data_IF_457901651135
#
_entry.id   IF_457901651135
#
_cell.length_a   1.000
_cell.length_b   1.000
_cell.length_c   1.000
_cell.angle_alpha   90.00
_cell.angle_beta   90.00
_cell.angle_gamma   90.00
#
_symmetry.space_group_name_H-M   'P 1'
#
loop_
_entity.id
_entity.type
_entity.pdbx_description
1 polymer ?
#
# COMPACT_ATOMS: atom_id res chain seq x y z
N UNK A 1 -71.87 22.35 46.08
CA UNK A 1 -70.53 22.32 46.63
C UNK A 1 -69.82 22.73 45.38
N UNK A 2 -68.93 23.83 45.88
CA UNK A 2 -68.14 24.37 44.86
C UNK A 2 -66.87 23.88 45.96
N UNK A 3 -65.71 23.13 44.81
CA UNK A 3 -64.43 22.70 44.90
C UNK A 3 -63.21 23.56 44.63
N UNK A 4 -62.96 24.65 45.37
CA UNK A 4 -61.76 25.43 44.82
C UNK A 4 -60.76 24.52 45.14
N UNK A 5 -59.72 24.16 44.19
CA UNK A 5 -58.47 23.81 43.86
C UNK A 5 -57.49 25.25 44.11
N UNK A 6 -56.90 25.20 45.47
CA UNK A 6 -56.25 26.42 45.30
C UNK A 6 -54.28 25.43 44.95
N UNK A 7 -53.90 26.02 43.91
CA UNK A 7 -52.69 26.31 43.20
C UNK A 7 -51.54 26.55 43.89
N UNK A 8 -50.84 26.10 44.70
CA UNK A 8 -49.44 26.48 45.48
C UNK A 8 -48.48 27.07 44.43
N UNK A 9 -47.77 27.43 44.10
CA UNK A 9 -47.09 28.52 43.30
C UNK A 9 -45.70 27.81 43.67
N UNK A 10 -44.85 26.92 43.41
CA UNK A 10 -43.71 26.54 44.19
C UNK A 10 -42.71 27.83 43.54
N UNK A 11 -42.13 28.35 44.06
CA UNK A 11 -40.45 29.22 44.17
C UNK A 11 -39.53 28.52 44.46
N UNK A 12 -39.30 28.36 42.79
CA UNK A 12 -37.90 28.12 42.25
C UNK A 12 -37.00 29.00 42.85
N UNK A 13 -36.20 28.72 44.24
CA UNK A 13 -35.00 29.55 43.98
C UNK A 13 -33.62 29.41 42.98
N UNK A 14 -33.94 30.44 42.03
CA UNK A 14 -32.81 31.22 41.54
C UNK A 14 -31.67 30.90 41.97
N UNK A 15 -30.95 30.43 42.41
CA UNK A 15 -28.96 30.68 42.21
C UNK A 15 -28.58 30.90 41.58
N UNK A 16 -27.96 31.71 41.54
CA UNK A 16 -27.27 32.06 40.56
C UNK A 16 -25.75 31.75 41.01
N UNK A 17 -24.43 31.96 39.83
CA UNK A 17 -23.53 31.40 39.87
C UNK A 17 -22.75 32.81 40.56
N UNK A 18 -21.61 32.48 41.44
CA UNK A 18 -20.77 33.67 41.75
C UNK A 18 -19.59 33.95 40.57
N UNK A 19 -18.71 35.11 41.00
CA UNK A 19 -17.88 35.89 40.05
C UNK A 19 -16.89 34.86 40.23
N UNK A 20 -16.33 33.94 40.84
CA UNK A 20 -15.46 33.12 41.39
C UNK A 20 -15.65 32.25 40.41
N UNK A 21 -17.04 31.20 40.74
CA UNK A 21 -17.39 30.41 39.92
C UNK A 21 -17.16 30.30 38.44
N UNK A 22 -17.74 30.99 38.04
CA UNK A 22 -17.34 31.21 36.82
C UNK A 22 -15.17 31.53 35.91
N UNK A 23 -14.96 32.29 37.10
CA UNK A 23 -13.63 32.17 36.67
C UNK A 23 -13.15 31.29 36.69
N UNK A 24 -13.26 30.40 37.73
CA UNK A 24 -12.52 29.04 38.09
C UNK A 24 -12.93 27.59 36.48
N UNK A 25 -14.27 28.07 36.48
CA UNK A 25 -15.03 27.21 35.83
C UNK A 25 -14.46 27.43 33.93
N UNK A 26 -14.62 28.81 33.89
CA UNK A 26 -13.71 29.47 32.26
C UNK A 26 -11.77 28.09 32.63
N UNK A 27 -11.49 28.71 33.57
CA UNK A 27 -9.67 28.31 33.61
C UNK A 27 -9.42 27.00 32.98
N UNK A 28 -10.76 25.98 33.60
CA UNK A 28 -10.65 24.36 33.73
C UNK A 28 -11.14 24.03 32.35
N UNK A 29 -12.44 24.58 32.06
CA UNK A 29 -12.79 24.51 29.90
C UNK A 29 -11.58 25.10 29.41
N UNK A 30 -10.81 25.85 29.82
CA UNK A 30 -9.79 26.18 28.64
C UNK A 30 -8.47 25.33 28.32
N UNK A 31 -8.42 24.73 29.72
CA UNK A 31 -7.26 23.93 29.89
C UNK A 31 -7.75 22.30 29.37
N UNK A 32 -9.10 22.00 29.55
CA UNK A 32 -9.19 20.99 29.04
C UNK A 32 -9.79 20.73 27.64
N UNK A 33 -9.96 22.19 26.76
CA UNK A 33 -10.23 22.24 25.52
C UNK A 33 -8.58 22.37 24.59
N UNK A 34 -7.79 22.87 25.59
CA UNK A 34 -6.56 22.89 24.76
C UNK A 34 -5.81 21.37 24.74
N UNK A 35 -6.27 20.92 25.69
CA UNK A 35 -5.66 19.01 25.56
C UNK A 35 -5.97 18.16 24.48
N UNK A 36 -7.95 18.81 23.99
CA UNK A 36 -8.59 17.92 23.49
C UNK A 36 -8.23 18.28 22.07
N UNK A 37 -8.08 19.70 21.76
CA UNK A 37 -7.44 20.13 20.30
C UNK A 37 -5.47 19.72 19.80
N UNK A 38 -4.78 19.43 20.96
CA UNK A 38 -3.68 18.74 21.24
C UNK A 38 -3.80 17.51 20.32
N UNK A 39 -4.95 16.71 20.95
CA UNK A 39 -5.56 15.09 20.29
C UNK A 39 -5.82 15.37 19.51
N UNK A 40 -6.58 15.86 19.19
CA UNK A 40 -7.12 16.25 17.33
C UNK A 40 -6.41 16.39 16.24
N UNK A 41 -5.59 17.37 16.91
CA UNK A 41 -4.22 17.83 15.82
C UNK A 41 -3.34 16.23 15.30
N UNK A 42 -2.78 15.58 16.29
CA UNK A 42 -1.93 14.38 16.42
C UNK A 42 -2.74 13.15 15.94
N UNK A 43 -4.60 12.95 16.06
CA UNK A 43 -5.10 12.45 15.15
C UNK A 43 -5.08 12.51 13.41
N UNK A 44 -5.20 14.08 13.30
CA UNK A 44 -5.15 14.63 11.45
C UNK A 44 -4.13 13.62 11.00
N UNK A 45 -2.76 13.86 12.10
CA UNK A 45 -1.51 14.09 11.37
C UNK A 45 -1.26 12.27 11.32
N UNK A 46 -2.09 11.05 11.95
CA UNK A 46 -1.87 9.92 12.34
C UNK A 46 -2.27 9.75 11.04
N UNK A 47 -4.02 9.76 10.45
CA UNK A 47 -4.52 9.85 10.01
C UNK A 47 -4.07 10.09 8.06
N UNK A 48 -3.52 11.14 8.10
CA UNK A 48 -2.85 11.78 6.83
C UNK A 48 -1.50 10.98 6.61
N UNK A 49 -1.34 10.19 7.70
CA UNK A 49 0.14 9.59 7.97
C UNK A 49 -0.69 7.63 7.08
N UNK A 50 -1.36 7.52 7.41
CA UNK A 50 -2.02 6.35 7.22
C UNK A 50 -2.51 6.29 5.57
N UNK A 51 -3.16 7.27 5.39
CA UNK A 51 -3.69 6.98 3.96
C UNK A 51 -2.81 7.74 3.47
N UNK A 52 -1.22 8.36 3.12
CA UNK A 52 -0.68 7.76 2.17
C UNK A 52 -0.07 6.76 2.37
N UNK A 53 0.17 5.88 3.19
CA UNK A 53 0.84 4.62 3.43
C UNK A 53 -0.06 3.41 2.66
N UNK A 54 -1.35 3.71 3.00
CA UNK A 54 -2.20 2.99 1.74
C UNK A 54 -2.27 3.09 0.55
N UNK A 55 -2.31 4.55 0.19
CA UNK A 55 -2.30 4.68 -1.06
C UNK A 55 -0.95 3.82 -1.83
N UNK A 56 0.26 4.23 -1.40
CA UNK A 56 1.66 3.46 -1.68
C UNK A 56 1.36 2.16 -2.19
N UNK A 57 0.45 1.48 -1.11
CA UNK A 57 0.07 -0.12 -0.90
C UNK A 57 -0.73 -0.97 -1.91
N UNK A 58 -1.78 0.12 -2.02
CA UNK A 58 -2.60 -0.31 -3.15
C UNK A 58 -2.10 -0.11 -4.38
N UNK A 59 -0.98 1.17 -4.56
CA UNK A 59 -0.30 0.69 -5.73
C UNK A 59 0.20 -0.37 -6.04
N UNK A 60 1.18 -0.61 -5.08
CA UNK A 60 2.00 -1.89 -5.13
C UNK A 60 1.54 -3.17 -5.54
N UNK A 61 -0.15 -3.04 -4.60
CA UNK A 61 -0.79 -4.76 -4.68
C UNK A 61 -1.44 -4.83 -6.23
N UNK A 62 -1.42 -3.75 -6.98
CA UNK A 62 -2.24 -3.61 -8.31
C UNK A 62 -1.31 -4.07 -8.78
N UNK A 63 0.17 -3.31 -9.26
CA UNK A 63 1.02 -3.77 -9.72
C UNK A 63 1.19 -5.28 -9.45
N UNK A 64 1.40 -5.92 -8.29
CA UNK A 64 1.78 -7.09 -8.31
C UNK A 64 0.40 -7.88 -8.58
N UNK A 65 -0.58 -8.10 -8.45
CA UNK A 65 -2.11 -8.53 -9.31
C UNK A 65 -1.94 -8.35 -10.31
N UNK A 66 -1.60 -7.52 -11.03
CA UNK A 66 -1.55 -7.20 -12.47
C UNK A 66 -0.45 -8.05 -13.25
N UNK A 67 0.69 -8.55 -12.74
CA UNK A 67 1.99 -9.03 -12.85
C UNK A 67 1.54 -10.41 -12.45
N UNK A 68 1.08 -11.16 -11.40
CA UNK A 68 0.59 -12.42 -11.29
C UNK A 68 -0.54 -12.76 -12.29
N UNK A 69 -1.73 -11.92 -12.41
CA UNK A 69 -2.48 -12.27 -14.03
C UNK A 69 -1.67 -12.42 -15.19
N UNK A 70 -0.80 -11.64 -15.54
CA UNK A 70 -0.28 -11.86 -16.70
C UNK A 70 0.72 -12.67 -16.29
N UNK A 71 1.28 -13.32 -15.48
CA UNK A 71 1.86 -14.53 -15.40
C UNK A 71 1.15 -15.46 -15.61
N UNK A 72 -0.16 -15.68 -14.89
CA UNK A 72 -1.04 -16.75 -15.12
C UNK A 72 -1.71 -17.11 -16.11
N UNK A 73 -1.50 -16.08 -17.13
CA UNK A 73 -2.13 -16.10 -18.72
C UNK A 73 -0.89 -16.38 -19.56
N UNK A 74 -0.33 -16.60 -18.96
CA UNK A 74 1.37 -16.72 -19.87
C UNK A 74 1.82 -18.27 -19.38
N UNK A 75 2.48 -18.83 -20.58
CA UNK A 75 3.24 -19.64 -20.73
C UNK A 75 4.65 -19.87 -20.51
N UNK A 76 5.14 -20.97 -20.30
CA UNK A 76 6.80 -20.83 -20.51
C UNK A 76 7.47 -19.89 -19.65
N UNK A 77 7.47 -20.45 -18.59
CA UNK A 77 8.07 -19.43 -17.49
C UNK A 77 9.75 -19.67 -17.82
N UNK A 78 10.49 -19.21 -17.61
CA UNK A 78 12.36 -18.51 -17.92
C UNK A 78 12.67 -18.13 -16.78
N UNK A 79 13.64 -18.21 -16.61
CA UNK A 79 14.12 -17.53 -15.54
C UNK A 79 15.41 -17.06 -16.38
N UNK A 80 15.60 -15.18 -16.39
CA UNK A 80 16.35 -14.62 -17.14
C UNK A 80 17.70 -14.50 -16.85
N UNK A 81 17.77 -13.56 -15.40
CA UNK A 81 18.54 -13.24 -14.32
C UNK A 81 18.50 -14.08 -13.27
N UNK A 82 19.90 -14.85 -12.48
CA UNK A 82 20.44 -15.73 -11.03
C UNK A 82 20.60 -13.92 -10.27
N UNK A 83 20.54 -14.20 -9.02
CA UNK A 83 21.12 -13.78 -8.35
C UNK A 83 21.93 -14.00 -8.12
N UNK A 84 23.18 -13.62 -6.65
CA UNK A 84 24.71 -14.27 -6.38
C UNK A 84 24.01 -15.63 -5.25
N UNK A 85 22.67 -15.64 -4.70
CA UNK A 85 22.44 -16.81 -3.94
C UNK A 85 21.58 -17.79 -4.64
N UNK A 86 21.75 -17.84 -6.58
CA UNK A 86 20.87 -18.69 -6.95
C UNK A 86 19.77 -18.52 -7.59
N UNK A 87 18.86 -17.43 -6.53
CA UNK A 87 17.58 -17.07 -6.72
C UNK A 87 17.60 -16.15 -8.03
N UNK A 88 16.12 -16.25 -8.84
CA UNK A 88 16.11 -15.74 -9.91
C UNK A 88 15.18 -14.34 -9.58
N UNK A 89 15.83 -13.43 -10.23
CA UNK A 89 15.76 -11.91 -9.96
C UNK A 89 15.14 -11.54 -11.35
N UNK A 90 14.78 -12.09 -12.18
CA UNK A 90 13.99 -11.48 -13.47
C UNK A 90 13.36 -12.95 -14.13
N UNK A 91 12.17 -12.50 -14.39
CA UNK A 91 11.41 -13.94 -15.23
C UNK A 91 10.63 -13.44 -16.52
N UNK A 92 10.95 -14.60 -17.14
CA UNK A 92 10.01 -14.07 -18.86
C UNK A 92 8.77 -14.87 -18.55
N UNK A 93 7.91 -14.84 -20.03
CA UNK A 93 6.94 -15.62 -20.24
C UNK A 93 6.27 -15.14 -21.32
N UNK A 94 5.49 -16.40 -22.18
CA UNK A 94 4.99 -15.73 -23.48
C UNK A 94 3.76 -16.30 -23.51
N UNK A 95 2.92 -14.81 -23.87
CA UNK A 95 1.51 -14.86 -23.82
C UNK A 95 0.94 -16.16 -24.50
N UNK A 96 -0.48 -16.51 -24.50
CA UNK A 96 -1.14 -17.32 -24.97
C UNK A 96 -2.49 -16.23 -25.87
N UNK A 97 -3.12 -16.52 -26.92
CA UNK A 97 -3.94 -16.39 -27.33
C UNK A 97 -3.62 -15.04 -28.29
N UNK A 98 -2.94 -14.36 -28.81
CA UNK A 98 -2.81 -13.17 -29.56
C UNK A 98 -2.14 -13.48 -31.05
N UNK A 99 -2.74 -13.25 -31.54
CA UNK A 99 -2.21 -13.94 -33.22
C UNK A 99 -1.02 -13.56 -33.28
N UNK A 100 0.01 -12.51 -32.60
CA UNK A 100 1.52 -12.55 -32.22
C UNK A 100 2.00 -12.39 -31.14
N UNK A 101 2.40 -13.63 -30.69
CA UNK A 101 2.94 -14.04 -29.80
C UNK A 101 3.85 -13.30 -28.86
N UNK A 102 3.28 -12.61 -27.87
CA UNK A 102 4.44 -11.37 -26.93
C UNK A 102 5.41 -12.41 -25.49
N UNK A 103 6.92 -11.61 -25.80
CA UNK A 103 7.48 -12.07 -24.40
C UNK A 103 7.55 -11.45 -24.12
N UNK A 104 6.59 -11.17 -22.61
CA UNK A 104 6.87 -10.52 -21.52
C UNK A 104 8.05 -10.74 -20.17
N UNK A 105 9.00 -9.38 -20.41
CA UNK A 105 9.77 -9.79 -18.84
C UNK A 105 9.38 -8.79 -17.72
N UNK A 106 9.78 -9.60 -16.69
CA UNK A 106 9.89 -8.60 -14.95
C UNK A 106 10.98 -8.78 -14.85
N UNK A 107 11.64 -7.63 -14.23
CA UNK A 107 12.82 -7.35 -13.73
C UNK A 107 12.94 -6.27 -12.18
N UNK A 108 14.26 -6.28 -12.11
CA UNK A 108 14.63 -5.04 -11.12
C UNK A 108 15.15 -3.68 -12.02
N UNK A 109 14.51 -2.79 -12.03
CA UNK A 109 15.47 -1.48 -13.10
C UNK A 109 15.69 -0.92 -11.68
N UNK A 110 16.85 0.01 -12.31
CA UNK A 110 17.07 1.44 -10.91
C UNK A 110 15.96 2.30 -11.52
N UNK A 111 15.66 2.86 -10.73
CA UNK A 111 14.29 4.03 -10.16
C UNK A 111 15.23 5.66 -10.78
N UNK A 112 14.48 5.65 -11.31
CA UNK A 112 14.62 7.23 -12.08
C UNK A 112 14.60 8.44 -11.61
N UNK A 113 13.49 8.23 -10.23
CA UNK A 113 13.18 9.50 -9.20
C UNK A 113 14.04 9.49 -8.57
N UNK A 114 14.80 8.51 -7.95
CA UNK A 114 15.76 8.24 -6.82
C UNK A 114 17.03 7.71 -6.66
N UNK A 115 17.78 8.40 -6.49
CA UNK A 115 18.81 7.36 -6.49
C UNK A 115 19.05 6.20 -5.45
N UNK A 116 20.04 5.17 -5.89
CA UNK A 116 19.85 4.36 -5.39
C UNK A 116 18.84 3.24 -5.01
N UNK A 117 17.97 3.71 -5.49
CA UNK A 117 16.73 2.73 -5.35
C UNK A 117 16.34 1.83 -6.39
N UNK A 118 15.67 0.63 -6.12
CA UNK A 118 15.17 -0.20 -7.45
C UNK A 118 13.64 -0.06 -7.54
N UNK A 119 13.28 -0.72 -8.48
CA UNK A 119 11.93 -0.51 -9.00
C UNK A 119 11.66 -2.10 -9.64
N UNK A 120 9.88 -2.62 -9.79
CA UNK A 120 9.37 -3.81 -10.28
C UNK A 120 9.40 -2.66 -11.91
N UNK A 121 10.21 -3.38 -12.93
CA UNK A 121 9.88 -3.20 -14.11
C UNK A 121 9.52 -4.54 -15.24
N UNK A 122 8.89 -3.51 -16.40
CA UNK A 122 8.34 -4.51 -17.20
C UNK A 122 8.43 -4.01 -18.69
N UNK A 123 9.17 -4.99 -19.34
CA UNK A 123 9.39 -5.23 -20.86
C UNK A 123 8.10 -5.71 -21.94
N UNK A 124 7.87 -5.50 -23.12
CA UNK A 124 7.24 -6.66 -23.77
C UNK A 124 7.85 -6.35 -25.09
N UNK A 125 8.17 -7.77 -25.44
CA UNK A 125 8.88 -8.16 -27.03
C UNK A 125 8.24 -8.44 -27.50
N UNK A 126 8.54 -8.80 -29.33
CA UNK A 126 8.48 -10.12 -29.79
C UNK A 126 8.23 -11.64 -29.44
N UNK A 127 8.01 -12.09 -30.63
CA UNK A 127 8.12 -13.72 -29.70
C UNK A 127 9.51 -13.94 -29.88
N UNK A 128 9.53 -15.41 -29.18
CA UNK A 128 11.30 -15.39 -28.45
C UNK A 128 12.59 -14.63 -28.55
N UNK A 129 12.35 -13.29 -28.18
CA UNK A 129 12.94 -12.06 -28.41
C UNK A 129 13.75 -12.46 -27.14
N UNK A 130 14.93 -12.25 -26.76
CA UNK A 130 16.45 -12.58 -25.87
C UNK A 130 15.88 -11.34 -24.77
N UNK A 131 16.21 -11.65 -23.64
CA UNK A 131 16.39 -10.89 -22.53
C UNK A 131 17.22 -9.91 -22.70
N UNK A 132 16.81 -8.37 -22.39
CA UNK A 132 17.30 -6.57 -22.62
C UNK A 132 17.15 -6.67 -23.93
N UNK A 133 16.27 -7.38 -25.04
CA UNK A 133 15.65 -7.22 -26.06
C UNK A 133 14.68 -5.65 -26.04
N UNK A 134 14.89 -5.16 -25.25
CA UNK A 134 13.49 -4.17 -24.61
C UNK A 134 13.96 -3.13 -23.61
N UNK A 135 13.49 -2.14 -24.02
CA UNK A 135 13.23 -0.84 -22.41
C UNK A 135 12.30 -1.53 -21.21
N UNK A 136 12.90 -1.23 -19.98
CA UNK A 136 11.95 -1.86 -19.30
C UNK A 136 10.98 -0.68 -18.47
N UNK A 137 10.04 -0.79 -18.70
CA UNK A 137 9.18 0.42 -17.96
C UNK A 137 8.47 0.58 -16.73
N UNK A 138 8.24 0.91 -15.77
CA UNK A 138 8.47 1.16 -14.17
C UNK A 138 6.69 0.75 -13.96
N UNK A 139 6.60 -0.08 -13.38
CA UNK A 139 5.25 -1.02 -13.00
C UNK A 139 4.73 -0.60 -12.08
N UNK A 140 5.53 -0.09 -10.82
CA UNK A 140 5.14 0.30 -9.49
C UNK A 140 5.59 1.49 -8.94
N UNK A 141 5.14 2.22 -8.30
CA UNK A 141 5.07 4.00 -8.14
C UNK A 141 6.12 4.18 -7.72
N UNK A 142 6.96 5.56 -7.94
CA UNK A 142 8.05 6.16 -7.80
C UNK A 142 8.63 5.75 -6.02
N UNK A 143 7.81 5.77 -5.49
CA UNK A 143 7.62 5.95 -3.85
C UNK A 143 7.84 4.79 -3.44
N UNK A 144 8.03 3.74 -4.19
CA UNK A 144 8.53 1.80 -3.86
C UNK A 144 9.67 1.71 -4.12
N UNK A 145 10.40 1.35 -3.08
CA UNK A 145 11.77 0.84 -2.84
C UNK A 145 12.18 -1.10 -3.22
N UNK A 146 12.57 -1.32 -4.36
CA UNK A 146 12.44 -2.93 -3.87
C UNK A 146 14.03 -3.46 -3.40
N UNK A 147 13.65 -4.20 -2.39
CA UNK A 147 14.98 -4.43 -1.94
C UNK A 147 15.55 -5.77 -2.10
N UNK A 148 14.64 -6.74 -2.34
CA UNK A 148 14.73 -8.08 -2.91
C UNK A 148 13.39 -8.56 -4.20
N UNK A 149 13.93 -8.83 -4.71
CA UNK A 149 12.74 -9.77 -5.87
C UNK A 149 13.12 -11.03 -6.30
N UNK A 150 12.71 -11.72 -5.99
CA UNK A 150 12.89 -13.53 -6.09
C UNK A 150 11.61 -14.07 -6.90
N UNK A 151 11.65 -14.75 -7.91
CA UNK A 151 11.21 -15.83 -8.23
C UNK A 151 11.54 -17.30 -8.40
N UNK A 152 10.43 -17.86 -8.26
CA UNK A 152 11.04 -19.90 -7.93
C UNK A 152 10.03 -20.16 -8.76
N UNK A 153 10.75 -21.06 -9.65
CA UNK A 153 9.55 -21.65 -10.74
C UNK A 153 9.92 -23.01 -10.17
N UNK A 154 8.87 -23.63 -10.39
CA UNK A 154 8.82 -24.82 -9.98
C UNK A 154 8.61 -25.62 -11.75
N UNK A 155 9.11 -26.56 -12.00
CA UNK A 155 9.49 -26.87 -13.43
C UNK A 155 9.04 -28.47 -13.62
N UNK A 156 8.30 -29.12 -12.54
CA UNK A 156 8.16 -30.88 -12.31
C UNK A 156 6.92 -31.29 -12.91
N UNK A 157 5.55 -30.17 -12.87
CA UNK A 157 4.44 -30.83 -13.14
C UNK A 157 3.12 -29.75 -13.23
N UNK A 158 3.42 -28.95 -12.35
CA UNK A 158 2.49 -28.17 -12.50
C UNK A 158 3.43 -26.49 -13.12
N UNK A 159 3.20 -25.77 -13.74
CA UNK A 159 4.28 -24.85 -13.81
C UNK A 159 3.68 -23.29 -12.76
N UNK A 160 4.37 -23.21 -11.62
CA UNK A 160 4.24 -22.48 -10.42
C UNK A 160 5.21 -21.76 -10.35
N UNK A 161 5.03 -20.77 -10.39
CA UNK A 161 5.78 -19.61 -10.44
C UNK A 161 5.99 -18.73 -8.37
N UNK A 162 6.70 -18.83 -8.06
CA UNK A 162 6.31 -18.52 -6.16
C UNK A 162 7.28 -17.10 -6.37
N UNK A 163 6.72 -16.17 -6.00
CA UNK A 163 7.22 -14.60 -6.49
C UNK A 163 7.37 -13.90 -5.06
N UNK A 164 8.56 -13.77 -4.80
CA UNK A 164 8.82 -13.39 -3.15
C UNK A 164 9.53 -11.73 -3.05
N UNK A 165 8.91 -10.91 -2.62
CA UNK A 165 8.82 -9.05 -3.16
C UNK A 165 9.44 -8.55 -1.63
N UNK A 166 10.50 -7.77 -1.46
CA UNK A 166 10.77 -7.15 -0.12
C UNK A 166 11.13 -6.14 -0.58
N UNK A 167 10.66 -4.47 0.37
CA UNK A 167 11.26 -3.63 -0.30
C UNK A 167 10.29 -2.34 0.88
N UNK A 168 10.71 -0.89 0.73
CA UNK A 168 10.07 0.06 1.62
C UNK A 168 9.53 0.70 0.57
N UNK A 169 8.33 1.13 1.50
CA UNK A 169 7.17 2.16 0.84
C UNK A 169 6.82 3.06 1.70
N UNK A 170 7.09 4.30 0.88
CA UNK A 170 6.64 5.86 0.96
C UNK A 170 7.79 6.81 1.61
N UNK A 171 8.08 7.76 1.96
CA UNK A 171 8.90 8.87 2.00
C UNK A 171 9.64 9.26 3.29
N UNK A 172 10.61 9.48 3.68
CA UNK A 172 10.75 10.19 4.83
C UNK A 172 10.58 9.35 5.94
N UNK A 173 9.81 10.29 7.20
CA UNK A 173 9.13 9.84 8.04
C UNK A 173 7.91 8.47 8.10
N UNK A 174 7.34 8.47 6.33
CA UNK A 174 6.15 7.46 6.39
C UNK A 174 6.86 5.92 5.61
N UNK A 175 8.25 6.24 5.79
CA UNK A 175 8.87 4.91 5.45
C UNK A 175 8.45 3.27 6.16
N UNK A 176 7.91 2.45 5.05
CA UNK A 176 6.99 1.61 5.78
C UNK A 176 8.07 0.37 5.08
N UNK A 177 8.26 -0.89 5.65
CA UNK A 177 8.58 -2.01 4.81
C UNK A 177 7.72 -3.11 4.60
N UNK A 178 7.71 -3.95 3.97
CA UNK A 178 6.98 -4.71 3.05
C UNK A 178 7.89 -6.30 2.98
N UNK A 179 6.59 -7.16 2.85
CA UNK A 179 7.23 -8.92 2.72
C UNK A 179 6.08 -9.38 2.13
N UNK A 180 6.13 -9.27 0.56
CA UNK A 180 5.13 -10.45 0.07
C UNK A 180 5.54 -11.59 -0.82
N UNK A 181 4.66 -12.26 -0.45
CA UNK A 181 5.05 -13.66 -1.18
C UNK A 181 3.48 -14.17 -1.80
N UNK A 182 3.98 -14.37 -3.13
CA UNK A 182 2.41 -14.74 -3.94
C UNK A 182 2.85 -15.77 -5.09
N UNK A 183 2.02 -16.71 -4.98
CA UNK A 183 2.39 -17.80 -6.26
C UNK A 183 1.40 -18.05 -7.01
N UNK A 184 1.72 -18.36 -8.53
CA UNK A 184 1.32 -17.86 -9.37
C UNK A 184 1.22 -19.53 -10.20
N UNK A 185 0.05 -19.77 -10.47
CA UNK A 185 0.01 -21.36 -11.33
C UNK A 185 -0.65 -21.07 -12.84
N UNK A 186 0.42 -21.84 -13.91
CA UNK A 186 -0.40 -21.74 -15.33
C UNK A 186 -2.32 -21.96 -15.33
N UNK A 187 -3.00 -21.53 -16.09
CA UNK A 187 -3.95 -21.99 -16.00
C UNK A 187 -4.52 -23.09 -17.53
N UNK A 188 -3.67 -24.05 -17.50
CA UNK A 188 -4.01 -25.24 -18.62
C UNK A 188 -5.08 -25.30 -19.28
#
# INVERSE_FOLDING_TARGET
MIMTTSSQFKQSKQTGFTLIETMVSMAIFVIVAMVITTVFITIIDANRKAQSIRLVMDNLNFSLDSMALRMREGTNYNCEQIDVDGACNAVSFQTVGSSDRQTIFYGLMSNSQQPNSQQIGRCVSGPSAPYGSCTFEPTTAPQINIEQFTVNIDNQESKRAVMLIRGTAGAGRTLTKFSIQTSVAERN
#
